data_IF_758895429709
#
_entry.id   IF_758895429709
#
_cell.length_a   1.000
_cell.length_b   1.000
_cell.length_c   1.000
_cell.angle_alpha   90.00
_cell.angle_beta   90.00
_cell.angle_gamma   90.00
#
_symmetry.space_group_name_H-M   'P 1'
#
loop_
_entity.id
_entity.type
_entity.pdbx_description
1 polymer ?
#
# COMPACT_ATOMS: atom_id res chain seq x y z
N UNK A 1 37.90 24.62 -5.81
CA UNK A 1 37.80 23.81 -4.52
C UNK A 1 36.30 23.56 -4.62
N UNK A 2 35.59 22.18 -5.18
CA UNK A 2 34.10 21.98 -4.78
C UNK A 2 34.13 21.72 -2.97
N UNK A 3 32.78 22.71 -2.85
CA UNK A 3 32.33 22.34 -1.73
C UNK A 3 32.34 20.97 -1.15
N UNK A 4 32.98 20.71 -0.34
CA UNK A 4 32.66 19.35 0.07
C UNK A 4 30.79 19.08 0.34
N UNK A 5 30.43 18.04 0.01
CA UNK A 5 29.44 17.63 -0.12
C UNK A 5 28.27 17.52 1.39
N UNK A 6 27.73 17.84 1.72
CA UNK A 6 27.31 18.15 3.01
C UNK A 6 26.88 16.65 3.07
N UNK A 7 27.07 15.90 4.50
CA UNK A 7 26.29 14.54 4.86
C UNK A 7 25.17 14.92 5.26
N UNK A 8 24.00 14.11 5.21
CA UNK A 8 22.64 14.67 5.79
C UNK A 8 22.42 13.28 7.06
N UNK A 9 21.52 13.55 7.63
CA UNK A 9 21.10 12.42 8.28
C UNK A 9 20.36 11.89 8.28
N UNK A 10 19.93 11.85 7.11
CA UNK A 10 18.58 10.89 6.87
C UNK A 10 18.57 10.97 4.84
N UNK A 11 18.77 10.24 3.94
CA UNK A 11 18.25 10.26 2.93
C UNK A 11 16.56 9.39 2.56
N UNK A 12 15.57 9.61 2.27
CA UNK A 12 14.41 8.77 1.68
C UNK A 12 14.60 8.73 0.58
N UNK A 13 14.19 7.60 0.20
CA UNK A 13 13.93 6.77 -1.25
C UNK A 13 12.68 6.53 -1.43
N UNK A 14 12.06 7.11 -1.95
CA UNK A 14 10.79 7.33 -2.78
C UNK A 14 9.50 8.50 -1.82
N UNK A 15 9.15 9.32 -2.48
CA UNK A 15 7.34 10.16 -1.88
C UNK A 15 6.44 9.67 -1.97
N UNK A 16 6.67 7.97 -1.48
CA UNK A 16 4.74 7.86 -0.79
C UNK A 16 4.60 8.40 0.20
N UNK A 17 2.42 8.36 0.44
CA UNK A 17 2.58 8.42 2.12
C UNK A 17 3.00 8.07 3.29
N UNK A 18 3.84 7.13 3.18
CA UNK A 18 4.58 6.74 4.22
C UNK A 18 6.28 7.69 4.64
N UNK A 19 6.48 8.19 3.45
CA UNK A 19 7.66 8.86 3.45
C UNK A 19 7.79 10.56 3.70
N UNK A 20 6.31 10.68 2.75
CA UNK A 20 5.82 11.68 3.39
C UNK A 20 5.22 12.19 4.47
N UNK A 21 4.77 11.50 4.90
CA UNK A 21 4.43 11.27 6.94
C UNK A 21 5.83 11.51 7.21
N UNK A 22 6.85 10.77 6.87
CA UNK A 22 7.49 11.04 7.79
C UNK A 22 8.62 12.49 7.65
N UNK A 23 8.65 12.74 6.58
CA UNK A 23 8.91 14.13 6.35
C UNK A 23 8.42 15.41 6.79
N UNK A 24 7.15 15.19 6.72
CA UNK A 24 6.21 16.21 7.90
C UNK A 24 6.45 16.20 9.14
N UNK A 25 6.57 14.48 9.83
CA UNK A 25 6.68 14.32 11.30
C UNK A 25 8.48 15.27 11.06
N UNK A 26 9.15 14.99 10.65
CA UNK A 26 10.66 15.73 10.86
C UNK A 26 10.67 17.23 10.78
N UNK A 27 9.67 17.47 9.83
CA UNK A 27 9.62 19.28 9.59
C UNK A 27 9.57 20.09 10.95
N UNK A 28 8.31 19.19 11.36
CA UNK A 28 7.15 19.71 12.56
C UNK A 28 8.29 19.63 13.86
N UNK A 29 9.19 18.66 14.14
CA UNK A 29 9.88 18.45 15.09
C UNK A 29 10.75 19.25 15.59
N UNK A 30 10.79 19.95 16.98
CA UNK A 30 11.68 20.68 17.42
C UNK A 30 13.09 20.28 17.45
N UNK A 31 13.54 19.33 16.83
CA UNK A 31 14.58 18.90 16.55
C UNK A 31 15.23 18.91 15.00
N UNK A 32 15.99 19.87 14.57
CA UNK A 32 16.78 19.72 13.46
C UNK A 32 17.51 18.79 12.75
N UNK A 33 17.02 17.42 12.46
CA UNK A 33 17.08 16.69 11.46
C UNK A 33 17.30 17.05 9.81
N UNK A 34 18.41 17.15 9.53
CA UNK A 34 18.83 17.40 8.03
C UNK A 34 18.24 15.81 6.86
N UNK A 35 17.10 15.99 6.67
CA UNK A 35 16.32 14.77 5.36
C UNK A 35 16.30 15.57 4.70
N UNK A 36 16.56 14.64 3.22
CA UNK A 36 15.69 14.81 2.05
C UNK A 36 15.37 13.06 1.68
N UNK A 37 13.89 13.54 0.58
CA UNK A 37 13.28 12.65 0.14
C UNK A 37 13.45 12.59 -1.19
N UNK A 38 13.90 11.71 -1.88
CA UNK A 38 13.89 11.35 -3.36
C UNK A 38 12.50 10.68 -4.28
N UNK A 39 12.34 11.45 -4.90
CA UNK A 39 11.15 10.46 -5.80
C UNK A 39 11.11 11.05 -7.28
N UNK A 40 11.35 10.10 -8.60
CA UNK A 40 10.88 9.98 -9.86
C UNK A 40 10.56 10.78 -10.17
N UNK A 41 9.03 10.34 -9.57
CA UNK A 41 8.00 11.70 -10.41
C UNK A 41 8.10 12.84 -10.44
N UNK A 42 7.61 13.26 -11.46
CA UNK A 42 7.96 14.94 -11.46
C UNK A 42 6.53 15.99 -10.62
N UNK A 43 5.76 15.23 -9.54
CA UNK A 43 5.16 15.99 -8.63
C UNK A 43 4.52 14.63 -7.97
N UNK A 44 4.02 14.88 -6.55
CA UNK A 44 3.39 13.76 -5.94
C UNK A 44 1.81 13.34 -6.45
N UNK A 45 1.88 12.00 -6.64
CA UNK A 45 1.03 11.07 -7.56
C UNK A 45 0.35 9.87 -6.83
N UNK A 46 -0.31 9.93 -5.59
CA UNK A 46 -0.70 8.68 -5.33
C UNK A 46 -1.69 7.89 -6.15
N UNK A 47 -1.44 6.71 -6.50
CA UNK A 47 -2.28 5.46 -7.29
C UNK A 47 -3.52 6.32 -8.49
N UNK A 48 -2.36 7.36 -9.27
CA UNK A 48 -3.45 8.17 -10.26
C UNK A 48 -4.27 7.69 -10.86
N UNK A 49 -4.41 6.73 -11.59
CA UNK A 49 -4.57 5.52 -12.70
C UNK A 49 -6.22 4.63 -11.81
N UNK A 50 -6.01 5.38 -10.44
CA UNK A 50 -7.50 4.64 -9.57
C UNK A 50 -8.13 5.81 -8.44
N UNK A 51 -8.51 7.14 -8.95
CA UNK A 51 -8.42 7.89 -8.81
C UNK A 51 -9.98 7.95 -9.15
N UNK A 52 -10.42 6.97 -9.21
CA UNK A 52 -11.94 6.90 -9.99
C UNK A 52 -12.81 7.78 -9.24
N UNK A 53 -14.03 8.30 -9.72
CA UNK A 53 -14.81 9.82 -8.71
C UNK A 53 -15.64 8.65 -8.17
N UNK A 54 -16.10 9.57 -6.58
CA UNK A 54 -16.69 8.66 -5.66
C UNK A 54 -16.31 7.23 -4.86
N UNK A 55 -14.69 7.30 -5.22
CA UNK A 55 -14.19 6.14 -4.69
C UNK A 55 -13.57 6.80 -3.26
N UNK A 56 -13.42 5.98 -1.96
CA UNK A 56 -13.04 6.67 -1.04
C UNK A 56 -11.64 5.66 -0.32
N UNK A 57 -10.80 6.26 0.88
CA UNK A 57 -10.65 5.66 1.34
C UNK A 57 -10.98 4.62 2.11
N UNK A 58 -10.40 3.59 2.86
CA UNK A 58 -10.98 2.34 3.81
C UNK A 58 -10.50 2.71 4.85
N UNK A 59 -9.68 3.65 5.26
CA UNK A 59 -9.41 4.34 6.72
C UNK A 59 -10.22 5.57 6.97
N UNK A 60 -10.02 6.00 8.42
CA UNK A 60 -10.89 7.45 8.35
C UNK A 60 -9.39 8.45 8.09
N UNK A 61 -10.20 9.46 7.84
CA UNK A 61 -9.69 11.09 7.55
C UNK A 61 -8.24 10.91 8.69
N UNK A 62 -8.14 10.83 10.31
CA UNK A 62 -7.70 10.35 11.13
C UNK A 62 -6.49 10.12 10.75
N UNK A 63 -5.83 9.12 9.99
CA UNK A 63 -4.79 8.10 10.02
C UNK A 63 -4.12 9.04 8.32
N UNK A 64 -4.15 10.88 8.57
CA UNK A 64 -3.58 11.04 7.70
C UNK A 64 -2.20 11.07 8.05
N UNK A 65 -0.99 12.12 7.33
CA UNK A 65 0.33 11.83 7.28
C UNK A 65 1.10 12.46 8.88
N UNK A 66 -0.13 12.36 9.91
CA UNK A 66 0.75 13.16 10.97
C UNK A 66 -0.31 13.51 12.39
N UNK A 67 -1.86 13.23 12.26
CA UNK A 67 -2.92 13.37 13.12
C UNK A 67 -2.73 12.32 14.39
N UNK A 68 -2.21 11.05 14.06
CA UNK A 68 -2.29 10.41 15.20
C UNK A 68 -0.73 10.25 15.63
N UNK A 69 0.19 10.72 15.23
CA UNK A 69 1.78 11.61 16.14
C UNK A 69 1.14 12.84 16.85
N UNK A 70 0.52 13.60 15.72
CA UNK A 70 0.90 15.11 16.61
C UNK A 70 -0.57 15.44 16.16
N UNK A 71 -1.62 15.54 16.50
CA UNK A 71 -3.00 16.42 16.50
C UNK A 71 -2.80 17.86 15.53
N UNK A 72 -1.66 18.68 16.54
CA UNK A 72 -1.39 20.22 16.36
C UNK A 72 -0.55 20.43 15.42
N UNK A 73 0.08 19.36 14.17
CA UNK A 73 0.86 19.47 13.20
C UNK A 73 0.06 20.18 12.20
N UNK A 74 0.61 21.49 11.70
CA UNK A 74 0.28 22.09 10.56
C UNK A 74 -0.18 21.68 8.74
N UNK A 75 0.92 20.13 9.40
CA UNK A 75 0.30 19.02 7.69
C UNK A 75 -0.86 18.53 7.80
N UNK A 76 -1.81 18.87 9.12
CA UNK A 76 -2.83 17.55 9.28
C UNK A 76 -4.29 17.99 7.92
N UNK A 77 -4.88 16.62 8.00
CA UNK A 77 -5.83 17.12 7.14
C UNK A 77 -6.81 18.43 7.10
N UNK A 78 -7.22 18.33 8.47
CA UNK A 78 -8.04 19.46 8.86
C UNK A 78 -7.71 20.71 8.97
N UNK A 79 -6.04 20.69 8.88
CA UNK A 79 -5.31 22.52 8.11
C UNK A 79 -5.28 22.52 7.59
N UNK A 80 -4.99 21.33 5.94
CA UNK A 80 -5.43 21.41 4.96
C UNK A 80 -6.82 21.82 4.34
N UNK A 81 -8.19 21.47 5.17
CA UNK A 81 -9.04 21.69 5.13
C UNK A 81 -9.37 23.27 5.05
N UNK A 82 -8.87 23.53 6.35
CA UNK A 82 -8.76 24.91 6.76
C UNK A 82 -8.20 25.92 5.77
N UNK A 83 -6.82 25.83 5.32
CA UNK A 83 -6.42 26.37 4.41
C UNK A 83 -6.46 25.93 2.90
N UNK A 84 -7.24 25.40 2.60
CA UNK A 84 -8.34 25.21 0.99
C UNK A 84 -9.81 25.63 1.61
N UNK A 85 -10.07 26.69 2.21
CA UNK A 85 -11.64 27.31 2.79
C UNK A 85 -12.21 26.47 2.69
N UNK A 86 -12.19 24.62 2.93
CA UNK A 86 -13.38 23.80 2.73
C UNK A 86 -13.92 23.30 4.09
N UNK A 87 -13.27 23.55 5.16
CA UNK A 87 -13.42 22.97 6.09
C UNK A 87 -14.64 22.79 6.56
N UNK A 88 -15.63 24.07 6.81
CA UNK A 88 -17.31 23.81 6.88
C UNK A 88 -18.26 22.87 5.99
N UNK A 89 -17.56 23.00 4.29
CA UNK A 89 -18.15 21.68 3.78
C UNK A 89 -18.01 20.63 4.07
N UNK A 90 -16.41 20.43 3.96
CA UNK A 90 -16.11 19.28 4.98
C UNK A 90 -16.92 18.69 6.40
N UNK A 91 -17.26 19.38 6.93
CA UNK A 91 -18.12 19.32 8.16
C UNK A 91 -19.58 18.81 8.23
N UNK A 92 -19.92 19.87 7.20
CA UNK A 92 -21.30 18.82 6.47
C UNK A 92 -21.25 17.87 5.52
N UNK A 93 -20.12 17.83 5.35
CA UNK A 93 -19.91 15.94 4.34
C UNK A 93 -20.18 14.95 5.52
N UNK A 94 -19.61 15.55 6.86
CA UNK A 94 -19.87 14.25 8.19
C UNK A 94 -19.75 12.77 7.57
N UNK A 95 -18.39 12.67 7.18
CA UNK A 95 -17.73 11.29 6.86
C UNK A 95 -16.41 11.17 7.07
N UNK A 96 -16.21 10.12 7.89
CA UNK A 96 -14.91 9.26 7.68
C UNK A 96 -13.89 8.58 6.99
N UNK A 97 -14.23 8.45 6.09
CA UNK A 97 -14.12 7.97 4.66
C UNK A 97 -13.88 8.62 3.79
N UNK A 98 -12.81 9.15 3.22
CA UNK A 98 -12.50 10.70 2.29
C UNK A 98 -12.66 10.07 1.32
N UNK A 99 -12.65 10.93 0.02
CA UNK A 99 -12.49 10.56 -1.55
C UNK A 99 -10.94 10.47 -1.99
N UNK A 100 -10.64 9.39 -2.76
CA UNK A 100 -8.84 9.01 -2.62
C UNK A 100 -8.52 10.50 -3.31
N UNK A 101 -9.31 11.32 -4.27
CA UNK A 101 -9.25 12.32 -5.16
C UNK A 101 -8.55 13.20 -3.97
N UNK A 102 -9.58 13.49 -2.85
CA UNK A 102 -9.02 14.62 -2.10
C UNK A 102 -8.15 14.34 -1.21
N UNK A 103 -7.64 12.99 -1.10
CA UNK A 103 -6.25 12.76 -0.05
C UNK A 103 -5.42 12.86 -1.00
N UNK A 104 -5.04 12.39 -2.40
CA UNK A 104 -4.04 12.91 -3.27
C UNK A 104 -3.60 14.23 -3.05
N UNK A 105 -4.66 15.24 -3.10
CA UNK A 105 -4.27 16.49 -3.42
C UNK A 105 -3.99 17.34 -2.10
N UNK A 106 -4.68 16.39 -1.04
CA UNK A 106 -3.85 16.92 0.10
C UNK A 106 -2.27 16.47 0.46
N UNK A 107 -2.04 15.24 -0.06
CA UNK A 107 -0.34 14.67 0.10
C UNK A 107 0.19 15.63 -0.84
N UNK A 108 -0.30 16.02 -1.99
CA UNK A 108 0.19 17.26 -2.97
C UNK A 108 0.54 17.96 -1.90
N UNK A 109 -0.58 18.75 -1.45
CA UNK A 109 -0.57 19.97 -1.17
C UNK A 109 0.90 20.24 0.19
N UNK A 110 0.88 18.90 1.21
CA UNK A 110 1.62 18.80 2.03
C UNK A 110 3.79 18.48 1.63
N UNK A 111 3.58 18.19 0.11
CA UNK A 111 4.46 17.45 -0.70
C UNK A 111 5.48 19.15 -1.02
N UNK A 112 4.43 20.36 -1.38
CA UNK A 112 4.68 20.90 -2.01
C UNK A 112 5.11 22.39 -0.98
N UNK A 113 4.87 21.98 0.13
CA UNK A 113 5.07 22.63 1.06
C UNK A 113 7.08 22.33 2.32
N UNK A 114 7.10 21.16 1.81
CA UNK A 114 8.64 20.29 1.99
C UNK A 114 9.52 20.70 1.59
N UNK A 115 10.69 21.37 1.82
CA UNK A 115 11.40 21.44 1.13
C UNK A 115 12.42 20.47 0.97
N UNK A 116 12.75 19.29 1.91
CA UNK A 116 13.02 18.05 2.12
C UNK A 116 12.49 17.53 0.99
N UNK A 117 11.33 17.69 0.14
CA UNK A 117 10.63 16.89 -0.72
C UNK A 117 11.91 17.28 -2.07
N UNK A 118 12.35 15.67 -3.08
CA UNK A 118 13.28 16.19 -4.31
C UNK A 118 12.67 15.43 -5.13
N UNK A 119 11.37 16.07 -5.97
CA UNK A 119 10.90 15.23 -7.51
C UNK A 119 11.88 15.58 -8.40
N UNK A 120 11.78 14.46 -9.78
CA UNK A 120 12.89 13.99 -10.57
C UNK A 120 14.08 13.63 -10.53
N UNK A 121 13.98 12.63 -8.85
CA UNK A 121 15.40 12.16 -8.31
C UNK A 121 15.20 10.63 -8.53
N UNK A 122 15.17 10.11 -9.86
CA UNK A 122 15.35 8.28 -9.61
C UNK A 122 16.60 8.06 -9.30
N UNK A 123 16.97 7.44 -8.21
CA UNK A 123 17.66 6.75 -7.38
C UNK A 123 18.16 5.68 -8.30
N UNK A 124 19.22 5.60 -8.19
CA UNK A 124 20.29 4.72 -9.47
C UNK A 124 20.98 3.86 -8.89
N UNK A 125 22.15 4.08 -7.45
CA UNK A 125 22.50 3.23 -6.99
C UNK A 125 22.73 3.64 -5.52
N UNK A 126 22.47 2.30 -4.13
CA UNK A 126 23.15 2.91 -2.90
C UNK A 126 24.56 2.05 -2.71
N UNK A 127 25.61 2.85 -2.41
CA UNK A 127 26.50 2.19 -1.72
C UNK A 127 27.02 2.65 -0.44
N UNK A 128 27.46 1.78 0.12
CA UNK A 128 28.27 2.47 1.49
C UNK A 128 29.79 2.62 1.63
N UNK A 129 29.79 3.67 2.15
CA UNK A 129 31.13 4.36 1.71
C UNK A 129 31.83 3.75 3.55
N UNK A 130 32.97 2.90 3.69
CA UNK A 130 33.75 2.15 4.78
C UNK A 130 34.43 3.40 5.90
N UNK A 131 34.89 4.36 4.39
CA UNK A 131 36.00 5.17 5.48
C UNK A 131 35.21 5.99 5.87
N UNK A 132 33.84 6.32 5.25
CA UNK A 132 32.98 7.68 5.81
C UNK A 132 32.04 7.45 6.82
N UNK A 133 32.01 6.09 6.60
CA UNK A 133 30.65 5.72 7.43
C UNK A 133 29.54 6.31 7.06
N UNK A 134 29.27 6.60 5.98
CA UNK A 134 28.12 7.33 5.27
C UNK A 134 27.42 6.20 3.79
N UNK A 135 26.15 6.58 3.56
CA UNK A 135 25.83 5.88 2.50
C UNK A 135 25.93 7.17 1.40
N UNK A 136 26.56 6.68 0.18
CA UNK A 136 26.19 7.21 -0.91
C UNK A 136 25.00 7.00 -2.07
N UNK A 137 24.41 8.40 -1.88
CA UNK A 137 22.89 8.24 -2.88
C UNK A 137 23.18 8.35 -4.30
N UNK A 138 23.27 7.83 -5.61
CA UNK A 138 23.19 8.40 -6.94
C UNK A 138 22.15 8.21 -7.07
N UNK A 139 21.36 9.53 -7.93
CA UNK A 139 19.90 10.04 -8.58
C UNK A 139 20.34 10.46 -9.63
N UNK A 140 19.42 10.59 -10.77
CA UNK A 140 19.45 11.35 -11.66
C UNK A 140 17.70 11.84 -12.04
N UNK A 141 17.70 12.71 -12.84
CA UNK A 141 16.54 13.36 -13.81
C UNK A 141 16.36 12.26 -14.72
N UNK A 142 15.03 11.99 -14.43
CA UNK A 142 14.88 10.58 -15.38
C UNK A 142 14.80 11.81 -17.00
N UNK A 143 14.20 12.87 -16.91
CA UNK A 143 13.98 13.37 -18.46
C UNK A 143 15.16 14.30 -18.64
N UNK A 144 15.81 14.71 -17.99
CA UNK A 144 17.14 15.36 -18.01
C UNK A 144 18.33 14.77 -18.56
N UNK A 145 18.62 13.37 -17.69
CA UNK A 145 19.80 12.77 -17.20
C UNK A 145 20.72 13.54 -16.09
N UNK A 146 20.23 14.85 -15.52
CA UNK A 146 20.97 15.01 -14.71
C UNK A 146 21.52 14.47 -13.64
N UNK A 147 22.62 14.71 -13.10
CA UNK A 147 23.29 13.44 -12.05
C UNK A 147 23.51 14.38 -10.51
N UNK A 148 22.98 13.83 -9.75
CA UNK A 148 23.19 13.92 -8.11
C UNK A 148 23.47 13.20 -7.47
N UNK A 149 24.18 13.63 -6.17
CA UNK A 149 24.59 12.61 -5.44
C UNK A 149 24.87 13.10 -3.82
N UNK A 150 24.03 12.43 -3.39
CA UNK A 150 23.81 12.87 -1.58
C UNK A 150 24.80 11.41 -0.62
N UNK A 151 25.28 12.31 0.43
CA UNK A 151 25.95 11.53 1.24
C UNK A 151 25.13 11.67 2.55
N UNK A 152 24.38 10.26 3.07
CA UNK A 152 23.36 10.53 4.31
C UNK A 152 24.11 9.17 5.57
N UNK A 153 24.46 9.59 6.81
CA UNK A 153 24.19 8.41 7.90
C UNK A 153 22.97 7.71 7.86
N UNK A 154 21.71 7.84 7.52
CA UNK A 154 20.94 6.67 7.27
C UNK A 154 20.16 6.87 6.22
N UNK A 155 19.44 5.61 6.14
CA UNK A 155 18.56 5.77 4.64
C UNK A 155 17.20 5.09 5.23
N UNK A 156 16.14 5.40 5.00
CA UNK A 156 14.80 4.66 4.51
C UNK A 156 14.30 4.96 3.23
N UNK A 157 13.55 3.26 3.15
CA UNK A 157 13.26 3.07 1.52
C UNK A 157 11.82 2.78 1.73
N UNK A 158 10.79 3.97 1.24
CA UNK A 158 9.71 3.96 0.54
C UNK A 158 9.32 3.84 -0.31
N UNK A 159 9.90 2.91 -1.16
CA UNK A 159 9.44 2.42 -2.99
C UNK A 159 8.78 1.90 -3.59
N UNK A 160 7.73 1.87 -1.87
CA UNK A 160 6.01 1.58 -2.59
C UNK A 160 6.17 -0.24 -2.89
N UNK A 161 5.22 -0.20 -3.85
CA UNK A 161 4.65 -1.48 -5.02
C UNK A 161 4.61 -0.92 -6.23
N UNK A 162 4.68 -2.21 -7.00
CA UNK A 162 4.56 -1.90 -8.53
C UNK A 162 3.40 -2.84 -8.81
N UNK A 163 2.64 -2.37 -10.04
CA UNK A 163 1.55 -3.29 -10.46
C UNK A 163 1.99 -4.99 -10.97
N UNK A 164 1.34 -5.77 -10.06
CA UNK A 164 1.64 -7.48 -10.69
C UNK A 164 0.75 -8.03 -11.43
N UNK A 165 1.99 -8.24 -12.87
CA UNK A 165 1.01 -8.49 -14.22
C UNK A 165 1.60 -10.00 -14.43
N UNK A 166 1.16 -10.86 -14.05
CA UNK A 166 1.24 -12.06 -14.57
C UNK A 166 1.95 -12.23 -15.58
N UNK A 167 2.96 -13.30 -15.25
CA UNK A 167 4.68 -13.09 -16.75
C UNK A 167 3.65 -13.64 -17.90
N UNK A 168 2.76 -14.87 -17.95
CA UNK A 168 1.75 -14.86 -19.32
C UNK A 168 1.29 -14.12 -19.89
N UNK A 169 0.59 -12.79 -19.45
CA UNK A 169 0.19 -11.85 -19.67
C UNK A 169 1.08 -10.44 -20.10
N UNK A 170 2.44 -10.73 -20.13
CA UNK A 170 3.12 -9.17 -19.94
C UNK A 170 3.41 -8.81 -21.02
N UNK A 171 3.65 -9.63 -22.42
CA UNK A 171 3.61 -9.57 -23.90
C UNK A 171 2.60 -8.86 -24.33
N UNK A 172 1.32 -8.68 -23.89
CA UNK A 172 0.19 -8.32 -24.22
C UNK A 172 0.01 -7.00 -25.10
N UNK A 173 -0.96 -6.38 -25.89
CA UNK A 173 -0.89 -5.04 -25.86
C UNK A 173 -1.46 -4.22 -24.58
N UNK A 174 -0.91 -3.50 -24.12
CA UNK A 174 -1.60 -2.67 -22.84
C UNK A 174 -2.33 -1.49 -23.10
N UNK A 175 -2.76 -0.97 -24.33
CA UNK A 175 -3.77 -0.59 -25.13
C UNK A 175 -5.13 -1.29 -23.75
N UNK A 176 -5.22 -2.84 -24.40
CA UNK A 176 -6.67 -3.91 -24.39
C UNK A 176 -6.46 -4.57 -23.46
N UNK A 177 -4.85 -5.29 -23.26
CA UNK A 177 -4.99 -5.84 -21.55
C UNK A 177 -4.33 -4.82 -20.39
N UNK A 178 -4.38 -4.44 -19.66
CA UNK A 178 -3.48 -3.90 -19.13
C UNK A 178 -3.98 -3.56 -17.13
N UNK A 179 -2.82 -3.26 -16.44
CA UNK A 179 -3.56 -3.40 -15.08
C UNK A 179 -4.48 -2.33 -14.49
N UNK A 180 -5.21 -2.30 -13.65
CA UNK A 180 -5.95 -1.36 -12.71
C UNK A 180 -5.13 0.01 -12.28
N UNK A 181 -4.33 -0.30 -12.11
CA UNK A 181 -3.33 0.86 -12.11
C UNK A 181 -3.40 2.20 -13.30
N UNK A 182 -3.39 1.39 -14.22
CA UNK A 182 -3.82 2.29 -15.54
C UNK A 182 -5.40 2.65 -15.85
N UNK A 183 -6.34 2.40 -15.17
CA UNK A 183 -7.37 2.29 -15.41
C UNK A 183 -8.30 3.44 -16.15
N UNK A 184 -7.47 4.42 -15.69
CA UNK A 184 -8.47 5.87 -15.71
C UNK A 184 -7.85 6.00 -17.08
N UNK A 185 -6.82 6.12 -17.55
CA UNK A 185 -6.00 5.81 -18.97
C UNK A 185 -6.15 5.26 -19.95
N UNK A 186 -7.08 4.16 -19.48
CA UNK A 186 -7.96 3.11 -20.54
C UNK A 186 -9.30 2.89 -20.52
N UNK A 187 -9.81 4.05 -19.38
CA UNK A 187 -11.53 3.84 -19.22
C UNK A 187 -12.09 3.76 -20.60
N UNK A 188 -11.56 5.28 -21.78
CA UNK A 188 -12.68 5.00 -22.78
C UNK A 188 -12.45 3.72 -23.62
N UNK A 189 -11.42 3.20 -23.57
CA UNK A 189 -10.98 2.37 -24.58
C UNK A 189 -11.81 0.96 -24.15
N UNK A 190 -11.77 0.72 -22.64
CA UNK A 190 -13.01 -0.29 -22.31
C UNK A 190 -14.35 -0.20 -22.68
N UNK A 191 -14.72 1.70 -22.74
CA UNK A 191 -16.05 1.58 -23.12
C UNK A 191 -16.58 1.71 -24.41
N UNK A 192 -15.29 1.79 -25.21
CA UNK A 192 -15.46 1.45 -26.78
C UNK A 192 -15.50 -0.27 -27.44
N UNK A 193 -14.95 -0.68 -26.19
CA UNK A 193 -14.96 -2.61 -26.34
C UNK A 193 -16.95 -2.90 -26.55
N UNK A 194 -16.95 -4.35 -27.16
CA UNK A 194 -17.84 -5.23 -26.91
C UNK A 194 -18.29 -5.62 -25.99
N UNK A 195 -17.21 -6.40 -25.61
CA UNK A 195 -16.95 -6.98 -24.13
C UNK A 195 -15.36 -7.06 -23.43
N UNK A 196 -15.98 -6.54 -22.36
CA UNK A 196 -15.05 -6.00 -21.17
C UNK A 196 -14.74 -7.59 -20.22
N UNK A 197 -13.80 -7.95 -19.65
CA UNK A 197 -13.30 -8.69 -18.35
C UNK A 197 -12.25 -8.32 -17.67
N UNK A 198 -13.12 -8.02 -16.54
CA UNK A 198 -12.52 -7.67 -15.32
C UNK A 198 -11.60 -8.83 -14.20
N UNK A 199 -10.70 -9.07 -14.13
CA UNK A 199 -9.94 -10.90 -13.71
C UNK A 199 -9.30 -9.74 -12.24
N UNK A 200 -9.79 -10.72 -11.18
CA UNK A 200 -9.37 -10.43 -9.97
C UNK A 200 -10.45 -10.19 -9.13
N UNK A 201 -9.94 -10.34 -7.36
CA UNK A 201 -10.79 -10.50 -6.51
C UNK A 201 -10.60 -8.90 -5.18
N UNK A 202 -10.00 -7.92 -5.60
CA UNK A 202 -9.70 -7.25 -4.47
C UNK A 202 -10.67 -6.19 -4.77
N UNK A 203 -9.95 -5.13 -4.09
CA UNK A 203 -11.20 -3.63 -3.79
C UNK A 203 -10.58 -3.13 -4.74
N UNK A 204 -9.64 -2.81 -5.97
CA UNK A 204 -9.42 -2.64 -7.42
C UNK A 204 -10.11 -2.95 -8.17
N UNK A 205 -10.25 -4.05 -8.16
CA UNK A 205 -11.39 -5.06 -9.21
C UNK A 205 -12.72 -4.54 -9.08
N UNK A 206 -13.17 -4.90 -7.89
CA UNK A 206 -14.85 -4.13 -7.82
C UNK A 206 -14.87 -2.30 -8.07
N UNK A 207 -13.90 -1.51 -8.05
CA UNK A 207 -14.12 -0.21 -7.79
C UNK A 207 -13.87 -0.14 -9.59
N UNK A 208 -13.54 -0.98 -10.02
CA UNK A 208 -13.49 -1.06 -12.41
C UNK A 208 -14.44 -1.89 -12.46
N UNK A 209 -15.07 -2.92 -11.84
CA UNK A 209 -16.10 -3.33 -12.25
C UNK A 209 -17.50 -2.39 -12.23
N UNK A 210 -17.56 -2.06 -11.12
CA UNK A 210 -18.87 -0.94 -10.46
C UNK A 210 -18.65 0.58 -11.38
N UNK A 211 -17.47 1.08 -11.82
CA UNK A 211 -17.11 2.42 -12.30
C UNK A 211 -18.06 1.87 -14.19
N UNK A 212 -17.44 0.97 -14.24
CA UNK A 212 -17.40 0.07 -15.67
C UNK A 212 -19.94 -0.04 -15.70
N UNK A 213 -20.02 -0.75 -14.60
CA UNK A 213 -21.38 -1.26 -14.51
C UNK A 213 -22.37 -0.16 -14.52
N UNK A 214 -21.83 0.80 -13.62
CA UNK A 214 -23.11 2.18 -13.56
C UNK A 214 -22.52 2.96 -14.85
N UNK A 215 -22.26 2.50 -15.87
CA UNK A 215 -22.00 3.14 -17.48
C UNK A 215 -22.52 2.45 -18.27
N UNK A 216 -22.89 1.16 -18.11
CA UNK A 216 -23.27 0.32 -19.16
C UNK A 216 -24.74 0.48 -19.85
N UNK A 217 -25.31 1.15 -18.45
CA UNK A 217 -26.90 1.71 -19.47
C UNK A 217 -26.83 2.77 -20.81
N UNK A 218 -25.93 3.63 -20.61
CA UNK A 218 -25.56 4.38 -21.82
C UNK A 218 -24.62 3.85 -23.09
N UNK A 219 -24.18 2.19 -23.08
CA UNK A 219 -23.69 1.46 -23.95
C UNK A 219 -24.29 0.34 -23.96
N UNK A 220 -23.41 -0.46 -24.50
CA UNK A 220 -23.87 -2.00 -25.12
C UNK A 220 -23.11 -2.80 -25.37
N UNK A 221 -22.24 -2.91 -24.07
CA UNK A 221 -21.16 -3.81 -23.80
C UNK A 221 -21.26 -5.03 -22.60
N UNK A 222 -21.00 -6.14 -23.06
CA UNK A 222 -20.50 -7.30 -21.87
C UNK A 222 -19.62 -7.02 -20.77
N UNK A 223 -19.91 -7.55 -19.50
CA UNK A 223 -19.01 -6.73 -18.81
C UNK A 223 -18.81 -8.16 -17.36
N UNK A 224 -17.49 -8.88 -17.59
CA UNK A 224 -17.58 -9.96 -17.15
C UNK A 224 -16.70 -9.74 -15.82
N UNK A 225 -16.59 -10.13 -14.69
CA UNK A 225 -15.92 -10.33 -13.50
C UNK A 225 -15.39 -11.98 -13.38
N UNK A 226 -14.28 -11.98 -13.22
CA UNK A 226 -13.66 -13.22 -13.72
C UNK A 226 -12.71 -13.18 -11.72
N UNK A 227 -12.74 -13.91 -10.88
CA UNK A 227 -11.62 -14.33 -9.42
C UNK A 227 -11.64 -15.30 -9.27
N UNK A 228 -10.49 -15.44 -8.77
CA UNK A 228 -9.84 -17.02 -8.34
C UNK A 228 -10.00 -17.07 -7.12
N UNK A 229 -10.61 -16.65 -6.59
CA UNK A 229 -11.00 -16.30 -5.04
C UNK A 229 -12.55 -17.30 -5.31
N UNK A 230 -12.28 -17.55 -3.55
CA UNK A 230 -13.89 -18.60 -3.17
C UNK A 230 -15.22 -17.90 -3.50
N UNK A 231 -15.11 -16.51 -3.63
CA UNK A 231 -15.80 -15.79 -3.29
C UNK A 231 -16.15 -14.54 -3.78
N UNK A 232 -16.86 -13.18 -4.27
CA UNK A 232 -16.55 -11.79 -4.01
C UNK A 232 -16.93 -11.19 -2.38
N UNK A 233 -15.26 -11.78 -1.46
CA UNK A 233 -15.95 -11.34 -0.20
C UNK A 233 -15.61 -9.86 0.35
N UNK A 234 -16.37 -9.42 1.28
CA UNK A 234 -15.64 -8.41 1.83
C UNK A 234 -14.64 -8.31 2.91
N UNK A 235 -14.15 -7.63 3.18
CA UNK A 235 -12.70 -7.19 3.94
C UNK A 235 -13.21 -7.29 5.55
N UNK A 236 -12.91 -7.53 6.14
CA UNK A 236 -13.12 -7.41 7.97
C UNK A 236 -13.23 -5.92 8.38
N UNK A 237 -13.92 -5.36 8.56
CA UNK A 237 -13.95 -4.30 9.15
C UNK A 237 -14.99 -4.19 10.45
N UNK A 238 -15.03 -5.15 11.34
CA UNK A 238 -15.72 -5.01 12.78
C UNK A 238 -14.59 -4.48 13.45
N UNK A 239 -15.21 -3.90 14.56
CA UNK A 239 -14.24 -3.11 15.47
C UNK A 239 -13.49 -3.86 16.26
N UNK A 240 -13.61 -5.04 16.30
CA UNK A 240 -12.94 -5.83 16.87
C UNK A 240 -11.71 -6.57 16.20
N UNK A 241 -12.15 -6.98 14.96
CA UNK A 241 -10.94 -7.20 13.61
C UNK A 241 -9.81 -6.02 13.59
N UNK A 242 -10.99 -4.51 13.65
CA UNK A 242 -9.75 -3.56 13.13
C UNK A 242 -8.55 -3.57 14.23
N UNK A 243 -8.83 -4.26 15.49
CA UNK A 243 -7.63 -4.40 16.79
C UNK A 243 -6.30 -4.84 15.99
N UNK A 244 -6.65 -5.45 15.05
CA UNK A 244 -5.39 -5.93 14.31
C UNK A 244 -4.65 -5.33 13.61
N UNK A 245 -4.88 -3.82 13.34
CA UNK A 245 -4.16 -2.74 12.74
C UNK A 245 -3.32 -1.62 13.61
N UNK A 246 -2.82 -2.34 14.63
CA UNK A 246 -2.73 -1.35 16.10
C UNK A 246 -1.17 -1.69 16.42
N UNK A 247 -0.68 -0.72 16.87
CA UNK A 247 0.64 -1.02 17.63
C UNK A 247 0.52 -2.34 18.68
N UNK A 248 -0.21 -3.03 19.40
CA UNK A 248 0.11 -3.82 20.30
C UNK A 248 0.03 -5.01 19.19
N UNK A 249 -0.35 -4.87 18.16
CA UNK A 249 -0.65 -6.16 17.28
C UNK A 249 0.51 -6.39 16.30
N UNK A 250 1.27 -5.14 16.21
CA UNK A 250 2.15 -5.51 15.17
C UNK A 250 3.61 -5.82 16.10
N UNK A 251 3.80 -5.58 17.29
CA UNK A 251 5.01 -5.81 18.40
C UNK A 251 3.96 -7.40 19.02
N UNK A 252 3.44 -7.67 19.06
CA UNK A 252 3.10 -9.30 19.20
C UNK A 252 3.11 -10.24 17.71
N UNK A 253 3.12 -9.85 16.65
CA UNK A 253 3.42 -10.37 15.65
C UNK A 253 4.50 -10.34 15.28
N UNK A 254 5.26 -9.42 15.74
CA UNK A 254 6.78 -8.95 15.57
C UNK A 254 7.66 -10.38 16.52
N UNK A 255 6.98 -10.47 17.72
CA UNK A 255 7.72 -11.12 18.83
C UNK A 255 7.55 -12.43 18.35
N UNK A 256 6.96 -13.18 17.81
CA UNK A 256 6.01 -14.61 17.37
C UNK A 256 7.71 -15.19 16.38
N UNK A 257 8.13 -16.31 16.73
CA UNK A 257 9.16 -17.33 16.00
C UNK A 257 8.75 -16.70 14.27
N UNK A 258 9.38 -16.23 13.60
CA UNK A 258 9.47 -16.11 12.14
C UNK A 258 8.52 -17.35 11.30
N UNK A 259 9.02 -19.18 11.71
CA UNK A 259 7.99 -19.90 11.16
C UNK A 259 6.58 -19.60 11.50
N UNK A 260 6.05 -19.25 12.59
CA UNK A 260 4.84 -19.02 12.64
C UNK A 260 4.36 -17.89 12.20
N UNK A 261 5.20 -16.40 11.96
CA UNK A 261 4.52 -15.35 11.28
C UNK A 261 3.84 -15.62 9.89
N UNK A 262 5.05 -16.79 9.14
CA UNK A 262 5.01 -16.98 8.06
C UNK A 262 3.53 -17.84 7.63
N UNK A 263 2.94 -18.90 8.85
CA UNK A 263 2.22 -19.34 8.54
C UNK A 263 0.75 -18.65 8.88
N UNK A 264 0.78 -18.00 10.12
CA UNK A 264 -0.79 -16.65 10.22
C UNK A 264 -0.66 -15.51 8.99
N UNK A 265 0.18 -15.24 8.45
CA UNK A 265 -0.06 -13.79 8.05
C UNK A 265 -0.84 -14.72 6.40
N UNK A 266 -0.89 -15.35 5.68
CA UNK A 266 -1.78 -15.96 4.62
C UNK A 266 -3.43 -16.10 5.20
N UNK A 267 -3.74 -16.14 6.50
CA UNK A 267 -4.50 -17.01 7.05
C UNK A 267 -5.45 -15.25 7.40
N UNK A 268 -4.84 -14.15 7.14
CA UNK A 268 -5.00 -12.71 7.69
C UNK A 268 -5.43 -11.93 6.19
N UNK A 269 -5.47 -12.78 4.61
CA UNK A 269 -6.30 -12.26 3.72
C UNK A 269 -7.22 -11.28 3.71
N UNK A 270 -8.16 -11.50 4.74
CA UNK A 270 -9.58 -11.13 4.80
C UNK A 270 -9.55 -9.59 5.52
N UNK A 271 -8.71 -9.72 6.30
CA UNK A 271 -8.05 -8.01 7.03
C UNK A 271 -7.64 -7.09 5.86
N UNK A 272 -6.79 -7.44 4.80
CA UNK A 272 -6.65 -6.63 4.24
C UNK A 272 -6.54 -6.78 2.28
N UNK A 273 -7.33 -8.02 2.04
CA UNK A 273 -7.55 -7.95 0.48
C UNK A 273 -8.64 -8.39 0.19
N UNK A 274 -9.53 -7.89 1.20
CA UNK A 274 -11.60 -7.77 0.61
C UNK A 274 -11.52 -6.90 -0.61
N UNK A 275 -12.91 -6.68 -0.51
CA UNK A 275 -13.66 -5.84 -1.04
C UNK A 275 -14.33 -4.79 0.00
N UNK A 276 -14.20 -3.64 -0.09
CA UNK A 276 -15.24 -3.15 0.94
C UNK A 276 -16.30 -3.02 0.94
N UNK A 277 -17.01 -3.07 2.44
CA UNK A 277 -18.80 -3.96 2.32
C UNK A 277 -19.72 -2.90 1.80
N UNK A 278 -19.15 -1.21 1.74
CA UNK A 278 -20.10 -0.35 1.25
C UNK A 278 -20.01 -0.51 -0.62
N UNK A 279 -18.71 -0.58 -1.42
CA UNK A 279 -18.50 -0.97 -2.44
C UNK A 279 -19.50 -2.73 -2.96
N UNK A 280 -19.15 -3.22 -2.13
CA UNK A 280 -19.42 -4.84 -3.04
C UNK A 280 -21.12 -4.55 -2.72
N UNK A 281 -21.94 -3.33 -1.17
CA UNK A 281 -23.20 -3.90 -1.49
C UNK A 281 -23.88 -2.88 -2.81
N UNK A 282 -23.22 -1.87 -3.15
CA UNK A 282 -23.57 -0.83 -4.22
C UNK A 282 -23.35 -1.54 -5.70
N UNK A 283 -22.48 -2.65 -5.96
CA UNK A 283 -22.30 -3.06 -6.83
C UNK A 283 -23.91 -4.26 -7.11
N UNK A 284 -24.53 -4.66 -6.16
CA UNK A 284 -25.31 -5.50 -5.57
C UNK A 284 -27.01 -4.87 -6.43
N UNK A 285 -26.79 -3.55 -5.70
CA UNK A 285 -27.50 -2.39 -6.30
C UNK A 285 -27.69 -2.22 -7.19
N UNK A 286 -26.95 -1.98 -7.91
CA UNK A 286 -26.30 -1.29 -9.08
C UNK A 286 -27.01 -2.55 -9.98
N UNK A 287 -26.09 -3.86 -10.07
CA UNK A 287 -26.67 -4.52 -10.85
C UNK A 287 -28.52 -4.84 -10.73
N UNK A 288 -29.14 -5.15 -9.30
CA UNK A 288 -30.61 -4.89 -9.00
C UNK A 288 -31.15 -3.39 -10.16
N UNK A 289 -30.79 -2.28 -9.60
CA UNK A 289 -31.67 -1.54 -10.37
C UNK A 289 -31.89 -2.02 -11.84
N UNK A 290 -30.40 -2.03 -12.43
CA UNK A 290 -30.52 -2.16 -13.96
C UNK A 290 -31.36 -3.11 -14.88
N UNK A 291 -31.46 -4.36 -13.73
CA UNK A 291 -32.53 -5.64 -14.02
C UNK A 291 -33.72 -5.47 -13.66
N UNK A 292 -34.12 -3.98 -13.58
CA UNK A 292 -35.45 -3.96 -13.30
C UNK A 292 -36.96 -4.23 -14.82
N UNK A 293 -35.84 -4.15 -16.16
CA UNK A 293 -36.67 -3.95 -17.46
C UNK A 293 -36.20 -4.87 -18.17
N UNK A 294 -34.71 -5.12 -17.84
CA UNK A 294 -34.07 -5.93 -18.65
C UNK A 294 -32.70 -7.15 -18.24
N UNK A 295 -32.45 -7.85 -18.19
CA UNK A 295 -31.45 -8.98 -16.84
C UNK A 295 -30.08 -7.90 -17.66
N UNK A 296 -28.79 -7.14 -16.71
CA UNK A 296 -27.89 -6.28 -17.54
C UNK A 296 -26.73 -7.56 -18.45
N UNK A 297 -26.27 -7.66 -19.21
CA UNK A 297 -25.36 -8.49 -19.77
C UNK A 297 -23.97 -8.54 -18.81
N UNK A 298 -23.79 -9.31 -17.93
CA UNK A 298 -23.22 -9.53 -17.01
C UNK A 298 -22.67 -10.79 -16.54
N UNK A 299 -21.53 -10.98 -16.30
CA UNK A 299 -20.96 -12.14 -16.08
C UNK A 299 -19.91 -12.59 -14.41
N UNK A 300 -20.73 -13.36 -13.32
CA UNK A 300 -19.66 -13.54 -12.75
C UNK A 300 -19.36 -14.61 -11.79
N UNK A 301 -18.24 -14.59 -12.18
CA UNK A 301 -17.79 -15.87 -11.82
C UNK A 301 -16.46 -16.41 -11.11
N UNK A 302 -16.42 -16.78 -9.39
CA UNK A 302 -15.15 -17.08 -8.66
C UNK A 302 -14.64 -18.31 -8.97
N UNK A 303 -13.83 -18.72 -8.04
CA UNK A 303 -13.02 -19.93 -8.15
C UNK A 303 -12.36 -20.08 -9.89
N UNK A 304 -12.23 -18.99 -10.44
CA UNK A 304 -12.03 -18.90 -11.90
C UNK A 304 -9.93 -18.68 -11.90
N UNK A 305 -9.46 -19.62 -12.32
CA UNK A 305 -7.97 -19.19 -12.55
C UNK A 305 -8.06 -18.72 -14.35
N UNK A 306 -7.62 -17.48 -14.62
CA UNK A 306 -7.41 -16.73 -15.58
C UNK A 306 -5.59 -17.43 -15.47
N UNK A 307 -5.13 -18.17 -16.93
CA UNK A 307 -4.04 -18.97 -16.65
C UNK A 307 -3.46 -18.58 -17.92
N UNK A 308 -4.01 -17.74 -19.26
CA UNK A 308 -3.06 -17.58 -20.29
C UNK A 308 -4.22 -16.67 -21.00
N UNK A 309 -3.91 -15.79 -21.35
CA UNK A 309 -4.76 -14.73 -22.27
C UNK A 309 -4.18 -14.60 -24.38
N UNK A 310 -4.73 -14.96 -25.34
CA UNK A 310 -4.45 -14.80 -26.07
C UNK A 310 -5.04 -13.92 -27.06
N UNK A 311 -4.41 -13.34 -28.34
CA UNK A 311 -4.90 -12.68 -28.82
C UNK A 311 -5.75 -13.91 -29.90
N UNK A 312 -7.02 -13.06 -30.37
CA UNK A 312 -8.31 -14.33 -31.08
C UNK A 312 -7.96 -13.99 -32.55
N UNK A 313 -8.23 -14.90 -33.24
CA UNK A 313 -8.34 -15.11 -34.99
C UNK A 313 -9.43 -14.34 -35.12
N UNK A 314 -9.99 -14.08 -34.38
CA UNK A 314 -11.54 -13.08 -34.98
C UNK A 314 -11.12 -12.17 -35.05
N UNK A 315 -10.12 -10.96 -35.09
CA UNK A 315 -10.08 -10.02 -35.28
C UNK A 315 -9.03 -9.21 -34.50
N UNK A 316 -8.19 -8.36 -35.06
CA UNK A 316 -7.54 -7.35 -34.10
C UNK A 316 -8.49 -7.00 -32.99
N UNK A 317 -8.04 -6.58 -31.76
CA UNK A 317 -8.71 -6.08 -30.51
C UNK A 317 -8.94 -7.28 -29.98
N UNK A 318 -9.26 -8.47 -30.52
CA UNK A 318 -10.03 -9.70 -29.59
C UNK A 318 -8.68 -10.45 -28.75
N UNK A 319 -9.53 -11.13 -28.07
CA UNK A 319 -8.54 -11.93 -27.31
C UNK A 319 -9.68 -13.17 -26.50
N UNK A 320 -9.05 -13.90 -26.35
CA UNK A 320 -9.47 -15.47 -25.41
C UNK A 320 -8.81 -15.65 -24.33
N UNK A 321 -9.02 -15.68 -23.11
CA UNK A 321 -8.69 -16.33 -22.04
C UNK A 321 -8.91 -17.79 -21.77
N UNK A 322 -7.75 -18.02 -21.40
CA UNK A 322 -7.58 -19.55 -20.90
C UNK A 322 -8.21 -19.91 -19.70
N UNK A 323 -9.30 -20.05 -19.19
CA UNK A 323 -10.01 -20.11 -17.72
C UNK A 323 -9.79 -21.17 -17.46
N UNK A 324 -9.87 -22.21 -15.98
CA UNK A 324 -10.10 -23.13 -15.16
C UNK A 324 -10.80 -23.06 -13.76
N UNK A 325 -12.04 -23.20 -13.78
CA UNK A 325 -13.09 -23.47 -12.46
C UNK A 325 -12.47 -24.46 -11.57
N UNK A 326 -11.33 -24.47 -10.47
CA UNK A 326 -10.81 -24.82 -9.73
C UNK A 326 -11.94 -25.97 -8.73
N UNK A 327 -13.43 -25.71 -8.58
CA UNK A 327 -13.85 -26.69 -7.87
C UNK A 327 -14.37 -27.88 -8.83
N UNK A 328 -15.17 -27.26 -10.12
CA UNK A 328 -15.59 -28.26 -11.52
C UNK A 328 -14.41 -29.37 -11.93
N UNK A 329 -13.18 -28.64 -11.73
CA UNK A 329 -12.20 -28.79 -12.84
C UNK A 329 -12.48 -28.75 -14.07
N UNK A 330 -13.21 -27.97 -14.38
CA UNK A 330 -13.17 -27.22 -15.48
C UNK A 330 -12.46 -26.34 -16.68
N UNK A 331 -11.74 -26.87 -17.64
CA UNK A 331 -11.67 -25.93 -18.56
C UNK A 331 -11.98 -25.13 -19.37
N UNK A 332 -11.79 -23.96 -19.75
CA UNK A 332 -13.08 -23.35 -20.50
C UNK A 332 -12.52 -21.86 -21.52
N UNK A 333 -12.86 -21.50 -22.26
CA UNK A 333 -12.23 -20.45 -23.26
C UNK A 333 -13.31 -19.67 -23.13
N UNK A 334 -12.95 -17.75 -22.83
CA UNK A 334 -14.08 -16.65 -22.83
C UNK A 334 -12.92 -15.74 -23.69
N UNK A 335 -14.21 -15.47 -24.18
CA UNK A 335 -13.51 -14.18 -25.51
C UNK A 335 -13.69 -12.46 -24.44
N UNK A 336 -12.80 -12.12 -24.78
CA UNK A 336 -13.04 -10.33 -24.27
C UNK A 336 -12.52 -9.20 -25.50
N UNK A 337 -12.79 -8.36 -25.64
CA UNK A 337 -11.99 -7.07 -26.21
C UNK A 337 -10.62 -6.59 -25.54
N UNK A 338 -11.39 -6.14 -23.81
CA UNK A 338 -11.02 -5.57 -23.14
C UNK A 338 -10.74 -6.11 -22.05
N UNK A 339 -9.12 -6.15 -21.08
CA UNK A 339 -8.68 -7.20 -19.82
C UNK A 339 -8.41 -6.45 -19.17
N UNK A 340 -9.46 -5.93 -17.98
CA UNK A 340 -8.81 -5.38 -17.19
C UNK A 340 -8.08 -6.15 -15.77
N UNK A 341 -6.78 -6.08 -15.65
CA UNK A 341 -6.06 -6.85 -14.44
C UNK A 341 -6.43 -6.37 -13.05
N UNK A 342 -7.00 -6.96 -12.10
CA UNK A 342 -6.54 -6.51 -10.81
C UNK A 342 -6.11 -7.21 -10.00
N UNK A 343 -4.78 -7.43 -9.95
CA UNK A 343 -4.15 -8.55 -10.16
C UNK A 343 -3.07 -8.49 -8.67
N UNK A 344 -3.19 -7.04 -8.02
CA UNK A 344 -2.73 -6.39 -6.99
C UNK A 344 -1.69 -6.06 -7.48
N UNK A 345 -0.34 -6.02 -6.58
CA UNK A 345 0.95 -5.63 -6.68
C UNK A 345 1.68 -6.12 -5.89
N UNK A 346 3.12 -5.74 -5.90
CA UNK A 346 4.42 -6.72 -5.75
C UNK A 346 5.45 -5.95 -5.12
N UNK A 347 6.29 -6.50 -4.68
CA UNK A 347 7.46 -5.16 -3.94
C UNK A 347 9.19 -5.99 -4.44
N UNK A 348 8.99 -5.45 -5.47
CA UNK A 348 10.53 -5.98 -6.23
C UNK A 348 11.64 -5.57 -5.34
N UNK A 349 12.74 -6.25 -4.82
CA UNK A 349 13.96 -5.82 -4.10
C UNK A 349 14.47 -4.38 -5.42
N UNK A 350 14.42 -2.85 -5.02
CA UNK A 350 14.80 -2.48 -6.36
C UNK A 350 16.36 -2.63 -6.60
N UNK A 351 16.75 -2.77 -7.82
CA UNK A 351 17.86 -2.60 -8.41
C UNK A 351 19.18 -1.75 -8.28
N UNK A 352 18.84 -0.37 -7.50
CA UNK A 352 19.78 0.27 -6.68
C UNK A 352 19.97 -0.02 -5.12
N UNK A 353 19.29 -0.91 -5.21
CA UNK A 353 20.57 -1.74 -3.66
C UNK A 353 21.13 -2.69 -3.95
N UNK A 354 21.25 -3.47 -5.16
CA UNK A 354 22.32 -4.21 -5.46
C UNK A 354 23.75 -4.21 -4.96
N UNK A 355 24.66 -2.72 -4.86
CA UNK A 355 25.87 -2.94 -4.70
C UNK A 355 25.54 -2.72 -2.99
N UNK A 356 24.49 -2.44 -1.86
CA UNK A 356 24.31 -3.10 -0.39
C UNK A 356 23.60 -4.23 -0.48
N UNK A 357 23.48 -5.03 -1.32
CA UNK A 357 23.13 -6.22 -1.23
C UNK A 357 23.68 -7.40 -0.59
N UNK A 358 24.93 -7.16 -0.67
CA UNK A 358 25.96 -8.33 -0.23
C UNK A 358 25.96 -8.24 1.24
N UNK A 359 25.87 -7.02 1.68
CA UNK A 359 25.73 -6.31 3.43
C UNK A 359 24.09 -6.78 4.02
N UNK A 360 22.92 -7.27 3.35
CA UNK A 360 21.79 -7.24 3.88
C UNK A 360 21.84 -8.45 4.39
N UNK A 361 21.50 -8.62 5.44
CA UNK A 361 21.18 -10.17 6.40
C UNK A 361 19.65 -10.81 6.05
N UNK A 362 19.49 -12.27 5.47
CA UNK A 362 18.57 -12.45 5.11
C UNK A 362 17.58 -13.72 6.40
N UNK A 363 16.67 -13.95 5.97
CA UNK A 363 15.77 -14.63 6.50
C UNK A 363 16.10 -16.00 5.75
N UNK A 364 15.60 -17.42 6.09
CA UNK A 364 15.39 -18.14 5.59
C UNK A 364 14.73 -18.61 4.25
N UNK A 365 13.98 -17.69 4.17
CA UNK A 365 12.97 -17.65 2.54
C UNK A 365 13.91 -16.51 1.65
N UNK A 366 15.22 -16.04 1.85
CA UNK A 366 15.75 -14.95 1.74
C UNK A 366 15.28 -13.39 1.08
N UNK A 367 14.54 -13.33 2.58
CA UNK A 367 13.50 -11.89 2.37
C UNK A 367 14.86 -11.10 3.27
N UNK A 368 14.72 -9.72 3.68
CA UNK A 368 15.56 -9.21 4.25
C UNK A 368 14.85 -9.06 5.87
N UNK A 369 16.09 -9.32 6.75
CA UNK A 369 15.73 -9.67 8.36
C UNK A 369 15.95 -8.01 8.60
N UNK A 370 14.50 -7.62 9.44
CA UNK A 370 13.82 -6.55 9.74
C UNK A 370 13.48 -6.48 11.43
N UNK A 371 14.23 -5.69 12.00
CA UNK A 371 13.86 -5.53 13.35
C UNK A 371 12.70 -4.76 13.61
N UNK A 372 12.13 -4.88 14.81
CA UNK A 372 11.06 -4.23 15.71
C UNK A 372 10.83 -2.87 15.33
N UNK A 373 12.28 -2.12 15.43
CA UNK A 373 12.16 -0.21 15.01
C UNK A 373 12.52 -0.38 13.51
N UNK A 374 11.79 -1.31 12.46
CA UNK A 374 11.81 -1.17 10.98
C UNK A 374 13.23 -0.92 10.26
N UNK A 375 14.38 -1.29 11.15
CA UNK A 375 15.64 -1.66 10.54
C UNK A 375 16.45 -3.01 9.77
N UNK A 376 16.89 -2.83 8.47
CA UNK A 376 16.83 -3.85 8.11
C UNK A 376 18.75 -3.84 8.46
N UNK A 377 18.64 -4.87 9.05
CA UNK A 377 20.01 -5.63 9.38
C UNK A 377 21.34 -5.79 8.44
N UNK A 378 21.98 -5.56 8.48
CA UNK A 378 23.27 -5.12 7.83
C UNK A 378 24.52 -6.05 8.44
N UNK A 379 25.52 -5.94 7.50
CA UNK A 379 26.74 -6.77 8.38
C UNK A 379 27.84 -5.84 7.36
N UNK A 380 28.55 -4.92 8.83
CA UNK A 380 29.54 -3.94 9.10
C UNK A 380 29.20 -2.61 8.76
N UNK A 381 28.00 -2.20 8.62
CA UNK A 381 27.62 -0.85 8.41
C UNK A 381 27.16 0.03 9.97
N UNK A 382 27.71 0.97 9.83
CA UNK A 382 27.51 1.81 11.10
C UNK A 382 25.71 2.63 11.38
N UNK A 383 25.91 2.91 10.04
CA UNK A 383 24.12 3.47 9.32
C UNK A 383 23.48 2.77 9.27
N UNK A 384 22.00 3.26 9.63
CA UNK A 384 21.21 2.67 9.40
C UNK A 384 20.11 2.79 8.33
N UNK A 385 19.29 1.62 7.61
CA UNK A 385 18.53 1.35 6.49
C UNK A 385 17.16 1.43 6.98
N UNK A 386 15.96 2.38 6.81
CA UNK A 386 15.08 1.78 7.63
C UNK A 386 14.16 1.36 6.50
N UNK A 387 13.20 0.72 6.60
CA UNK A 387 11.83 0.42 5.73
C UNK A 387 10.65 0.86 5.93
N UNK A 388 9.80 1.13 4.80
CA UNK A 388 8.56 1.69 4.96
C UNK A 388 7.72 0.43 3.86
N UNK A 389 6.47 -0.38 4.47
CA UNK A 389 5.88 -1.38 3.76
C UNK A 389 6.49 -2.36 2.96
N UNK A 390 7.80 -2.81 3.40
CA UNK A 390 8.58 -3.88 3.32
C UNK A 390 8.75 -4.87 3.92
N UNK A 391 7.92 -4.50 5.51
CA UNK A 391 7.90 -5.58 6.35
C UNK A 391 6.70 -6.70 6.85
N UNK A 392 5.88 -6.85 6.09
CA UNK A 392 4.76 -7.59 6.21
C UNK A 392 5.02 -8.90 6.85
N UNK A 393 6.01 -9.43 6.15
CA UNK A 393 6.46 -10.54 7.18
C UNK A 393 7.09 -10.87 7.98
N UNK A 394 7.43 -9.85 8.86
CA UNK A 394 8.33 -9.40 10.22
C UNK A 394 6.90 -8.58 10.97
N UNK A 395 6.37 -7.64 10.80
CA UNK A 395 5.20 -6.49 11.01
C UNK A 395 3.50 -7.14 11.14
N UNK A 396 3.51 -7.93 9.85
CA UNK A 396 2.27 -8.74 10.05
C UNK A 396 1.77 -7.14 9.16
N UNK A 397 -0.32 -7.86 9.42
CA UNK A 397 -1.20 -7.11 8.18
C UNK A 397 -1.14 -5.37 8.45
N UNK A 398 -0.64 -4.73 9.14
CA UNK A 398 -0.56 -3.44 9.34
C UNK A 398 0.58 -2.64 8.55
N UNK A 399 1.62 -3.19 8.02
CA UNK A 399 2.41 -2.32 6.96
C UNK A 399 1.92 -1.89 5.84
N UNK A 400 1.02 -2.32 5.29
CA UNK A 400 0.58 -0.91 4.00
C UNK A 400 -0.40 -0.25 4.75
N UNK A 401 -0.68 -0.16 5.94
CA UNK A 401 -1.94 0.27 6.30
C UNK A 401 -1.90 1.94 6.99
N UNK A 402 -2.40 2.37 6.52
CA UNK A 402 -2.03 4.00 6.51
C UNK A 402 -2.19 4.60 8.06
N UNK A 403 -3.06 4.17 8.69
CA UNK A 403 -3.67 4.45 9.77
C UNK A 403 -2.03 4.16 10.74
N UNK A 404 -1.33 2.86 10.57
CA UNK A 404 -0.14 2.85 11.34
C UNK A 404 1.48 3.56 10.38
N UNK A 405 0.78 4.43 9.25
CA UNK A 405 1.69 5.02 8.93
C UNK A 405 2.55 6.37 10.23
N UNK A 406 2.11 6.77 10.93
CA UNK A 406 2.37 7.41 11.81
C UNK A 406 2.97 6.91 13.05
N UNK A 407 2.33 6.11 13.50
CA UNK A 407 3.26 5.35 14.44
C UNK A 407 4.25 4.56 13.92
N UNK A 408 4.66 4.11 12.71
CA UNK A 408 5.94 3.52 12.25
C UNK A 408 6.87 5.12 12.08
N UNK A 409 6.57 5.81 11.52
CA UNK A 409 7.10 7.55 11.48
C UNK A 409 7.51 7.53 12.75
N UNK A 410 6.61 7.48 13.85
CA UNK A 410 7.11 7.92 15.16
C UNK A 410 8.50 7.25 15.66
N UNK A 411 8.32 5.67 15.48
CA UNK A 411 9.46 4.76 15.96
C UNK A 411 10.85 4.79 15.26
N UNK A 412 10.59 5.72 13.49
CA UNK A 412 11.84 5.81 13.30
C UNK A 412 12.19 7.34 13.38
N UNK A 413 11.69 8.06 13.72
CA UNK A 413 11.78 9.65 14.36
C UNK A 413 12.97 9.57 15.83
N UNK A 414 12.30 8.47 16.32
CA UNK A 414 12.86 7.95 17.87
C UNK A 414 14.44 7.65 17.86
N UNK A 415 14.59 6.72 16.49
CA UNK A 415 15.39 5.90 16.63
C UNK A 415 16.87 7.58 15.67
N UNK A 416 16.31 7.98 14.93
CA UNK A 416 16.96 9.11 13.80
C UNK A 416 17.77 10.67 15.23
N UNK A 417 16.33 10.89 16.35
CA UNK A 417 17.16 11.49 16.67
C UNK A 417 17.59 11.03 18.02
N UNK A 418 17.46 10.14 18.39
CA UNK A 418 17.49 9.29 19.73
C UNK A 418 16.57 9.97 21.05
N UNK A 419 15.74 10.47 20.77
CA UNK A 419 14.78 10.57 21.89
C UNK A 419 13.29 10.49 21.43
N UNK A 420 12.26 10.24 22.06
CA UNK A 420 10.94 10.29 21.76
C UNK A 420 10.71 11.44 22.04
N UNK A 421 10.51 12.16 20.16
CA UNK A 421 9.70 13.17 19.73
C UNK A 421 8.35 13.48 20.17
N UNK A 422 7.65 12.09 19.31
CA UNK A 422 6.29 11.72 19.42
C UNK A 422 5.78 10.42 20.57
N UNK A 423 4.90 10.43 21.14
CA UNK A 423 4.06 9.65 21.90
C UNK A 423 3.89 8.67 20.73
N UNK A 424 5.05 7.23 21.31
CA UNK A 424 4.59 5.66 20.54
C UNK A 424 3.62 5.43 22.00
N UNK A 425 2.24 5.32 21.11
CA UNK A 425 1.35 4.27 21.87
C UNK A 425 1.66 3.12 22.32
N UNK A 426 1.41 2.41 23.47
CA UNK A 426 1.94 1.30 23.82
C UNK A 426 0.61 0.16 24.24
N UNK A 427 -0.52 0.73 24.87
CA UNK A 427 -1.96 -0.01 25.46
C UNK A 427 -2.86 1.04 25.11
N UNK A 428 -3.26 1.06 23.67
CA UNK A 428 -4.68 2.18 23.22
C UNK A 428 -5.79 1.06 22.78
N UNK A 429 -6.26 -0.44 23.06
CA UNK A 429 -6.63 -0.89 22.08
C UNK A 429 -7.21 -2.11 23.67
N UNK A 430 -8.88 -2.58 23.56
CA UNK A 430 -9.18 -3.50 24.46
C UNK A 430 -8.84 -5.03 24.54
N UNK A 431 -7.90 -5.31 23.42
CA UNK A 431 -7.61 -6.85 23.18
C UNK A 431 -5.92 -6.65 23.71
N UNK A 432 -5.80 -7.68 24.69
CA UNK A 432 -4.71 -8.46 24.34
C UNK A 432 -4.42 -10.03 23.57
N UNK A 433 -3.48 -9.44 22.82
CA UNK A 433 -2.97 -10.31 21.85
C UNK A 433 -2.07 -11.53 22.31
N UNK A 434 -1.26 -10.93 23.15
CA UNK A 434 -0.10 -11.16 23.77
C UNK A 434 -0.71 -12.40 25.34
N UNK A 435 -0.55 -13.78 25.56
CA UNK A 435 -0.80 -14.81 26.88
C UNK A 435 -0.13 -14.08 28.43
N UNK A 436 1.16 -13.47 28.39
CA UNK A 436 1.75 -12.61 28.86
C UNK A 436 1.27 -11.64 29.36
N UNK A 437 0.93 -10.85 28.65
CA UNK A 437 0.25 -9.28 28.73
C UNK A 437 -1.57 -9.52 29.43
N UNK A 438 -1.91 -10.34 28.43
CA UNK A 438 -3.36 -10.95 28.76
C UNK A 438 -3.71 -11.23 30.37
N UNK A 439 -2.58 -12.12 30.95
CA UNK A 439 -2.12 -12.49 32.24
C UNK A 439 -1.94 -11.65 33.58
N UNK A 440 -0.77 -10.72 32.80
CA UNK A 440 -0.31 -9.76 33.68
C UNK A 440 -1.99 -8.69 34.51
N UNK A 441 -2.38 -8.20 33.17
CA UNK A 441 -3.86 -7.75 33.41
C UNK A 441 -4.91 -8.00 33.81
N UNK A 442 -4.55 -9.25 33.48
CA UNK A 442 -5.66 -10.02 34.71
C UNK A 442 -5.82 -9.73 36.46
N UNK A 443 -6.75 -9.46 37.20
CA UNK A 443 -6.43 -9.66 38.62
C UNK A 443 -6.65 -11.01 38.99
N UNK A 444 -7.16 -12.02 38.51
CA UNK A 444 -7.28 -13.37 38.85
C UNK A 444 -6.34 -13.82 39.00
N UNK A 445 -5.09 -13.54 39.07
CA UNK A 445 -3.65 -13.99 39.47
C UNK A 445 -3.44 -14.54 40.74
N UNK A 446 -4.16 -13.55 41.52
CA UNK A 446 -3.93 -14.05 43.40
C UNK A 446 -4.78 -15.39 43.50
N UNK A 447 -5.82 -15.50 43.06
CA UNK A 447 -6.50 -16.72 42.86
C UNK A 447 -6.48 -17.96 42.70
N UNK A 448 -5.11 -18.37 42.17
CA UNK A 448 -4.61 -19.54 41.76
C UNK A 448 -3.46 -20.05 41.54
N UNK A 449 -3.26 -20.25 43.28
CA UNK A 449 -2.01 -21.28 43.79
C UNK A 449 -2.21 -22.79 43.78
N UNK A 450 -2.56 -23.45 42.07
CA UNK A 450 -2.65 -24.47 41.80
C UNK A 450 -1.23 -25.09 40.75
N UNK A 451 -0.83 -25.24 41.06
CA UNK A 451 0.25 -25.76 39.25
C UNK A 451 -0.71 -26.49 38.41
N UNK A 452 -0.95 -25.88 37.67
CA UNK A 452 -1.31 -27.10 36.18
C UNK A 452 -0.08 -28.11 36.06
N UNK A 453 -0.55 -29.15 36.18
CA UNK A 453 0.38 -30.53 35.86
C UNK A 453 0.17 -30.63 33.86
N UNK A 454 0.98 -30.31 34.09
CA UNK A 454 1.46 -30.82 32.00
C UNK A 454 1.34 -32.43 31.99
N UNK A 455 0.42 -32.73 31.09
CA UNK A 455 0.53 -34.46 30.97
C UNK A 455 0.99 -33.98 29.48
#
# INVERSE_FOLDING_TARGET
MSAAEPVRDLVGVGIGPFDLGLAALLDGADADADAVFLDRKPEFRWHGGMLIEGTTLEVPFLADLVTLADPTSPHSYLNYLRERDRLYEFYFYETFQIPRREYDAYMRWVAERLDSCRFSREVTAVEYDDDREVFEVRARNPETGERHRYLARDLVLGVGSVPYVPEAFRDLPDADVFHTASYLDRRERCLDADAITVVGSGQSAAEVFLDLLERQPERDYRLDWLTRSDGFFPMEYSKLGLQHFTPEYVRYFNSLPQETRDEVLPEQDLLYKGIDPETNDRIYETLYEHSIERDPDVGLLAMTEVRGIEPSADGPHRYRLACEQRQEGTRFEHGADAVVLGTGYHRPTPEFLAPLEPRIRRDERGRPRITEDYRVELDGAAGRVFVQNAELHTHGVGAPDLGLGTYRNSVIVEQLLGEAVYPVDRDTVFQDFGVEQFLSDSPAQGRTDHPIQED
#
